data_IF_030015064966
#
_entry.id   IF_030015064966
#
_cell.length_a   1.000
_cell.length_b   1.000
_cell.length_c   1.000
_cell.angle_alpha   90.00
_cell.angle_beta   90.00
_cell.angle_gamma   90.00
#
_symmetry.space_group_name_H-M   'P 1'
#
loop_
_entity.id
_entity.type
_entity.pdbx_description
1 polymer ?
#
# COMPACT_ATOMS: atom_id res chain seq x y z
N UNK A 1 -2.12 2.47 -38.03
CA UNK A 1 -1.91 2.65 -36.53
C UNK A 1 -3.00 1.97 -36.08
N UNK A 2 -2.93 0.82 -35.18
CA UNK A 2 -4.28 0.41 -34.49
C UNK A 2 -3.95 1.04 -33.20
N UNK A 3 -5.15 0.89 -32.96
CA UNK A 3 -6.47 1.47 -31.81
C UNK A 3 -5.94 0.82 -30.50
N UNK A 4 -4.96 -0.03 -30.40
CA UNK A 4 -4.49 -0.92 -29.16
C UNK A 4 -3.42 -0.02 -28.42
N UNK A 5 -2.51 0.80 -28.79
CA UNK A 5 -0.91 1.13 -28.27
C UNK A 5 -1.23 2.27 -27.32
N UNK A 6 -2.20 2.29 -26.22
CA UNK A 6 -2.47 3.86 -25.60
C UNK A 6 -3.09 3.38 -24.39
N UNK A 7 -3.70 2.58 -24.09
CA UNK A 7 -3.95 1.80 -22.82
C UNK A 7 -2.67 0.73 -22.14
N UNK A 8 -1.64 1.64 -20.65
CA UNK A 8 -0.92 0.70 -20.01
C UNK A 8 0.04 0.80 -20.17
N UNK A 9 1.00 1.58 -20.36
CA UNK A 9 2.26 2.16 -20.03
C UNK A 9 2.13 2.98 -18.47
N UNK A 10 1.72 1.78 -17.36
CA UNK A 10 1.63 2.10 -16.19
C UNK A 10 3.29 1.55 -15.39
N UNK A 11 4.52 2.15 -15.87
CA UNK A 11 5.64 1.68 -15.74
C UNK A 11 5.88 1.67 -14.37
N UNK A 12 4.99 0.76 -13.87
CA UNK A 12 4.73 0.48 -12.56
C UNK A 12 5.34 -0.90 -12.56
N UNK A 13 6.81 -0.85 -13.09
CA UNK A 13 7.70 -2.28 -12.79
C UNK A 13 7.93 -2.81 -11.31
N UNK A 14 6.84 -2.99 -11.05
CA UNK A 14 6.98 -4.19 -9.71
C UNK A 14 6.09 -5.51 -9.94
N UNK A 15 7.06 -6.29 -10.56
CA UNK A 15 7.41 -7.80 -10.18
C UNK A 15 8.05 -8.45 -10.92
N UNK A 16 9.27 -9.18 -9.85
CA UNK A 16 10.11 -10.30 -10.07
C UNK A 16 11.25 -10.02 -11.05
N UNK A 17 12.54 -9.76 -10.06
CA UNK A 17 13.34 -10.36 -10.07
C UNK A 17 13.94 -10.40 -8.31
N UNK A 18 13.72 -11.08 -7.80
CA UNK A 18 14.37 -12.17 -6.48
C UNK A 18 13.87 -13.37 -6.24
N UNK A 19 13.90 -14.28 -7.36
CA UNK A 19 14.27 -15.28 -7.35
C UNK A 19 15.81 -15.91 -7.69
N UNK A 20 16.27 -16.01 -6.73
CA UNK A 20 17.90 -16.19 -7.30
C UNK A 20 18.82 -16.52 -5.88
N UNK A 21 18.32 -16.48 -4.78
CA UNK A 21 19.03 -16.77 -3.55
C UNK A 21 18.66 -18.07 -2.64
N UNK A 22 18.32 -19.31 -3.19
CA UNK A 22 18.08 -20.63 -2.55
C UNK A 22 18.70 -21.22 -3.17
N UNK A 23 20.18 -21.06 -3.21
CA UNK A 23 20.96 -22.77 -3.06
C UNK A 23 22.07 -22.49 -2.89
N UNK A 24 22.95 -23.21 -1.81
CA UNK A 24 24.36 -23.84 -1.51
C UNK A 24 25.01 -22.84 -0.54
N UNK A 25 25.07 -22.75 0.36
CA UNK A 25 26.04 -23.67 1.29
C UNK A 25 26.35 -24.78 2.76
N UNK A 26 26.07 -25.75 3.00
CA UNK A 26 26.57 -26.12 4.00
C UNK A 26 26.46 -27.78 4.33
N UNK A 27 27.02 -28.83 3.99
CA UNK A 27 27.58 -30.09 4.40
C UNK A 27 28.60 -30.14 5.39
N UNK A 28 28.04 -30.45 6.62
CA UNK A 28 28.97 -31.58 7.43
C UNK A 28 29.53 -30.75 8.30
N UNK A 29 29.24 -30.94 9.65
CA UNK A 29 30.00 -31.67 10.62
C UNK A 29 29.28 -31.42 11.75
N UNK A 30 29.17 -32.75 12.90
CA UNK A 30 28.33 -33.30 13.78
C UNK A 30 29.14 -32.62 15.31
N UNK A 31 27.92 -32.38 16.23
CA UNK A 31 28.59 -32.24 17.49
C UNK A 31 27.51 -32.33 18.68
N UNK A 32 26.65 -33.34 18.95
CA UNK A 32 25.79 -32.96 20.10
C UNK A 32 26.70 -32.11 21.50
N UNK A 33 25.34 -31.51 21.95
CA UNK A 33 25.58 -31.45 23.68
C UNK A 33 24.00 -30.75 23.73
N UNK A 34 23.60 -31.14 24.59
CA UNK A 34 22.20 -30.91 25.92
C UNK A 34 21.17 -29.77 25.71
N UNK A 35 19.96 -30.07 26.04
CA UNK A 35 18.89 -29.30 26.46
C UNK A 35 18.97 -28.82 27.57
N UNK A 36 19.01 -27.42 27.50
CA UNK A 36 18.57 -26.50 28.75
C UNK A 36 17.36 -25.97 28.82
N UNK A 37 16.59 -26.51 29.12
CA UNK A 37 14.90 -25.23 29.41
C UNK A 37 15.54 -24.48 30.76
N UNK A 38 15.33 -23.28 30.37
CA UNK A 38 15.17 -21.88 31.25
C UNK A 38 13.75 -21.62 31.35
N UNK A 39 13.46 -21.93 32.83
CA UNK A 39 12.05 -21.91 33.81
C UNK A 39 11.94 -19.83 33.54
N UNK A 40 10.44 -20.07 33.42
CA UNK A 40 9.96 -18.32 32.94
C UNK A 40 9.61 -18.17 34.40
N UNK A 41 10.28 -16.96 35.44
CA UNK A 41 9.75 -16.47 36.51
C UNK A 41 8.81 -15.29 35.55
N UNK A 42 7.63 -15.09 35.95
CA UNK A 42 6.86 -13.78 35.72
C UNK A 42 7.44 -12.16 36.28
N UNK A 43 7.71 -11.53 35.32
CA UNK A 43 7.87 -10.21 35.41
C UNK A 43 6.76 -9.64 35.22
N UNK A 44 6.69 -8.96 36.59
CA UNK A 44 5.76 -8.07 36.72
C UNK A 44 5.88 -6.75 36.17
N UNK A 45 5.10 -6.62 34.86
CA UNK A 45 4.81 -5.94 33.79
C UNK A 45 4.15 -4.36 34.32
N UNK A 46 4.90 -3.48 34.74
CA UNK A 46 4.52 -2.38 34.93
C UNK A 46 3.73 -1.31 33.50
N UNK A 47 2.71 -1.28 33.35
CA UNK A 47 1.77 -0.83 32.47
C UNK A 47 1.99 0.38 31.72
N UNK A 48 3.19 0.47 31.46
CA UNK A 48 3.77 1.43 30.01
C UNK A 48 2.39 2.07 29.50
N UNK A 49 2.26 2.75 29.26
CA UNK A 49 1.26 3.53 28.31
C UNK A 49 1.66 2.98 26.97
N UNK A 50 0.70 2.39 25.79
CA UNK A 50 0.88 2.00 24.79
C UNK A 50 1.63 3.65 23.69
N UNK A 51 2.48 3.03 22.90
CA UNK A 51 3.12 4.71 22.03
C UNK A 51 1.84 4.91 21.23
N UNK A 52 1.70 5.90 20.99
CA UNK A 52 0.97 6.85 19.97
C UNK A 52 0.99 5.90 18.84
N UNK A 53 0.38 5.66 17.55
CA UNK A 53 0.46 4.71 16.42
C UNK A 53 0.80 5.61 15.35
N UNK A 54 2.29 5.22 15.17
CA UNK A 54 3.32 5.75 13.86
C UNK A 54 2.49 6.35 13.30
N UNK A 55 2.60 7.63 12.43
CA UNK A 55 1.70 7.64 11.06
C UNK A 55 2.09 7.05 9.81
N UNK A 56 0.91 6.44 9.20
CA UNK A 56 1.27 5.38 8.20
C UNK A 56 2.49 5.16 7.60
N UNK A 57 3.02 6.22 7.01
CA UNK A 57 4.46 6.39 6.14
C UNK A 57 5.58 5.79 6.59
N UNK A 58 5.65 5.69 8.57
CA UNK A 58 6.66 5.87 8.44
C UNK A 58 6.47 4.20 9.71
N UNK A 59 5.22 3.42 9.19
CA UNK A 59 4.44 2.00 10.03
C UNK A 59 4.79 0.99 8.96
N UNK A 60 5.34 1.31 7.74
CA UNK A 60 4.56 0.51 6.50
C UNK A 60 5.96 -0.22 6.00
N UNK A 61 6.02 -1.23 6.01
CA UNK A 61 7.60 -2.10 5.62
C UNK A 61 7.54 -1.84 4.02
N UNK A 62 6.16 -2.40 3.28
CA UNK A 62 6.36 -1.82 1.49
C UNK A 62 4.62 -0.87 1.45
N UNK A 63 4.80 -0.82 0.21
CA UNK A 63 3.78 0.02 -0.16
C UNK A 63 2.68 -0.79 -0.03
N UNK A 64 2.28 -1.97 -0.53
CA UNK A 64 1.39 -2.95 -0.49
C UNK A 64 1.27 -3.48 0.53
N UNK A 65 2.13 -3.76 2.06
CA UNK A 65 1.99 -4.04 2.72
C UNK A 65 0.95 -3.78 4.06
N UNK A 66 0.04 -5.01 4.25
CA UNK A 66 -1.00 -4.57 4.99
C UNK A 66 -2.24 -4.59 4.28
N UNK A 67 -2.74 -4.34 3.04
CA UNK A 67 -3.35 -3.68 2.12
C UNK A 67 -4.28 -4.86 1.21
N UNK A 68 -5.08 -5.56 1.04
CA UNK A 68 -6.10 -6.27 0.49
C UNK A 68 -5.91 -5.59 -1.14
N UNK A 69 -6.06 -6.17 -1.89
CA UNK A 69 -6.18 -5.54 -3.20
C UNK A 69 -7.56 -5.51 -3.56
N UNK A 70 -8.10 -3.89 -3.92
CA UNK A 70 -9.39 -4.00 -4.67
C UNK A 70 -8.95 -3.28 -5.94
N UNK A 71 -9.74 -3.73 -7.07
CA UNK A 71 -9.41 -3.26 -8.55
C UNK A 71 -10.41 -2.00 -8.50
N UNK A 72 -10.44 -1.03 -8.93
CA UNK A 72 -11.12 -0.40 -9.42
C UNK A 72 -10.56 0.61 -11.17
N UNK A 73 -11.79 0.20 -11.43
CA UNK A 73 -11.84 0.89 -13.00
C UNK A 73 -12.61 2.23 -13.04
N UNK A 74 -12.18 3.67 -13.58
CA UNK A 74 -12.36 4.52 -13.95
C UNK A 74 -12.30 4.54 -15.34
N UNK A 75 -13.43 6.05 -15.53
CA UNK A 75 -13.95 6.54 -16.55
C UNK A 75 -12.13 7.29 -17.17
N UNK A 76 -12.19 7.47 -18.90
CA UNK A 76 -10.79 8.22 -18.75
C UNK A 76 -10.39 9.78 -18.52
N UNK A 77 -11.93 10.39 -18.76
CA UNK A 77 -11.33 11.57 -17.63
C UNK A 77 -10.82 11.27 -15.76
N UNK A 78 -11.70 10.99 -15.14
CA UNK A 78 -11.26 10.46 -13.57
C UNK A 78 -10.08 9.89 -13.80
N UNK A 79 -9.47 9.02 -14.79
CA UNK A 79 -7.84 8.32 -14.81
C UNK A 79 -7.28 9.80 -14.71
N UNK A 80 -7.33 10.61 -15.80
CA UNK A 80 -6.46 11.75 -16.28
C UNK A 80 -6.52 12.90 -14.87
N UNK A 81 -7.37 12.82 -14.66
CA UNK A 81 -7.28 13.45 -13.10
C UNK A 81 -6.63 13.19 -11.75
N UNK A 82 -6.85 11.76 -11.77
CA UNK A 82 -5.50 10.99 -10.58
C UNK A 82 -4.68 11.49 -11.28
N UNK A 83 -4.40 11.51 -12.56
CA UNK A 83 -2.46 11.24 -12.85
C UNK A 83 -2.38 12.60 -12.83
N UNK A 84 -2.93 13.61 -12.81
CA UNK A 84 -2.77 15.15 -12.54
C UNK A 84 -2.39 15.67 -10.90
N UNK A 85 -3.37 15.08 -9.91
CA UNK A 85 -3.54 14.70 -8.37
C UNK A 85 -1.62 14.10 -8.31
N UNK A 86 -1.84 13.51 -8.73
CA UNK A 86 -0.52 12.48 -8.27
C UNK A 86 0.70 12.93 -8.63
N UNK A 87 0.67 13.73 -9.75
CA UNK A 87 1.69 15.00 -10.34
C UNK A 87 1.69 16.03 -9.22
N UNK A 88 1.04 16.56 -8.96
CA UNK A 88 0.40 17.71 -7.93
C UNK A 88 0.96 17.40 -6.42
N UNK A 89 1.00 16.36 -6.07
CA UNK A 89 0.94 15.70 -4.84
C UNK A 89 2.49 15.43 -4.58
N UNK A 90 2.91 14.77 -5.45
CA UNK A 90 4.55 14.76 -5.49
C UNK A 90 5.15 15.96 -5.11
N UNK A 91 5.02 17.15 -6.05
CA UNK A 91 5.68 17.92 -5.92
C UNK A 91 5.54 19.44 -4.43
N UNK A 92 3.96 18.44 -4.39
CA UNK A 92 3.84 19.32 -2.64
C UNK A 92 4.60 18.63 -1.50
N UNK A 93 4.93 17.49 -1.54
CA UNK A 93 5.39 16.69 -0.35
C UNK A 93 7.00 16.89 -0.79
N UNK A 94 7.62 17.31 -1.36
CA UNK A 94 8.87 17.37 -1.78
C UNK A 94 9.66 16.66 -1.07
N UNK A 95 9.83 16.08 0.14
CA UNK A 95 10.35 15.35 1.08
C UNK A 95 9.69 13.71 1.62
N UNK A 96 9.07 14.10 0.73
CA UNK A 96 8.20 12.35 0.93
C UNK A 96 8.44 11.55 -0.33
N UNK A 97 8.40 10.49 -0.64
CA UNK A 97 8.27 9.47 -1.78
C UNK A 97 6.66 9.26 -1.74
N UNK A 98 5.71 9.92 -2.21
CA UNK A 98 4.47 9.90 -3.03
C UNK A 98 4.00 9.21 -4.07
N UNK A 99 3.61 7.74 -3.14
CA UNK A 99 3.56 6.82 -4.28
C UNK A 99 1.88 6.76 -4.72
N UNK A 100 1.48 6.09 -5.86
CA UNK A 100 0.71 6.29 -6.47
C UNK A 100 -0.52 5.65 -5.47
N UNK A 101 0.13 4.29 -5.59
CA UNK A 101 -1.29 3.76 -4.37
C UNK A 101 -1.78 4.54 -3.04
N UNK A 102 -1.22 5.22 -2.67
CA UNK A 102 -1.09 6.21 -1.46
C UNK A 102 -2.47 6.99 -1.69
N UNK A 103 -2.19 7.77 -2.51
CA UNK A 103 -2.63 8.73 -3.42
C UNK A 103 -4.08 8.43 -3.77
N UNK A 104 -4.07 6.98 -4.54
CA UNK A 104 -5.77 6.38 -4.77
C UNK A 104 -6.46 5.83 -3.59
N UNK A 105 -5.60 5.43 -2.37
CA UNK A 105 -5.97 5.23 -0.92
C UNK A 105 -6.72 6.50 -0.58
N UNK A 106 -6.28 7.74 -0.78
CA UNK A 106 -6.26 8.76 -0.16
C UNK A 106 -7.29 9.82 -0.66
N UNK A 107 -7.58 8.84 -1.97
CA UNK A 107 -8.95 9.53 -2.60
C UNK A 107 -10.37 8.46 -2.25
N UNK A 108 -9.64 7.49 -2.18
CA UNK A 108 -11.39 6.79 -1.42
C UNK A 108 -11.48 7.16 0.12
N UNK A 109 -10.29 6.99 0.75
CA UNK A 109 -10.75 7.80 2.23
C UNK A 109 -11.16 8.96 2.10
N UNK A 110 -11.00 10.15 1.26
CA UNK A 110 -11.50 11.26 1.25
C UNK A 110 -13.47 10.80 1.08
N UNK A 111 -13.18 10.39 -0.37
CA UNK A 111 -14.76 10.27 -1.08
C UNK A 111 -15.47 9.05 0.51
N UNK A 112 -15.16 8.69 0.91
CA UNK A 112 -16.02 7.81 2.80
C UNK A 112 -15.94 8.55 3.18
N UNK A 113 -14.92 9.90 3.66
CA UNK A 113 -15.83 10.92 4.52
C UNK A 113 -16.25 12.03 4.31
N UNK A 114 -16.46 12.07 2.63
CA UNK A 114 -17.85 13.21 2.53
C UNK A 114 -18.44 12.32 1.45
N UNK A 115 -19.41 11.30 1.82
CA UNK A 115 -20.69 10.57 0.98
C UNK A 115 -21.46 11.64 0.51
N UNK A 116 -21.71 12.84 0.95
CA UNK A 116 -22.36 13.70 0.34
C UNK A 116 -22.18 14.36 -1.23
N UNK A 117 -21.00 14.66 -1.52
CA UNK A 117 -19.77 14.45 -3.20
C UNK A 117 -19.94 13.77 -3.87
N UNK A 118 -19.45 12.65 -2.88
CA UNK A 118 -19.84 11.15 -3.71
C UNK A 118 -21.40 10.80 -4.12
N UNK A 119 -22.23 10.77 -3.44
CA UNK A 119 -23.57 10.99 -4.15
C UNK A 119 -23.17 11.87 -5.02
N UNK A 120 -23.77 13.37 -5.17
CA UNK A 120 -23.70 14.28 -5.91
C UNK A 120 -22.98 13.77 -7.45
N UNK A 121 -22.15 13.15 -7.23
CA UNK A 121 -21.13 12.72 -8.39
C UNK A 121 -21.81 11.56 -9.43
N UNK A 122 -22.39 10.89 -8.29
CA UNK A 122 -23.58 9.70 -8.57
C UNK A 122 -24.82 10.87 -9.49
N UNK A 123 -25.54 11.62 -8.87
CA UNK A 123 -26.06 12.20 -9.58
C UNK A 123 -26.10 12.59 -11.13
N UNK A 124 -24.93 13.51 -10.77
CA UNK A 124 -24.47 13.64 -12.14
C UNK A 124 -24.33 12.90 -13.11
N UNK A 125 -23.97 11.58 -12.57
CA UNK A 125 -23.51 10.52 -13.68
C UNK A 125 -24.88 10.40 -13.90
N UNK A 126 -26.51 10.41 -13.33
CA UNK A 126 -28.07 10.22 -13.96
C UNK A 126 -28.34 9.03 -13.22
N UNK A 127 -27.39 8.52 -11.40
CA UNK A 127 -28.04 7.70 -10.52
C UNK A 127 -29.66 8.51 -10.29
N UNK A 128 -30.30 8.13 -9.82
CA UNK A 128 -31.51 8.33 -8.82
C UNK A 128 -32.43 9.21 -9.84
N UNK A 129 -32.03 9.59 -11.10
CA UNK A 129 -33.24 10.22 -11.96
C UNK A 129 -33.97 8.83 -12.88
N UNK A 130 -35.75 9.09 -11.99
CA UNK A 130 -36.73 7.96 -12.84
C UNK A 130 -37.59 8.94 -13.76
#
# INVERSE_FOLDING_TARGET
>A
MTKDDRYGATDDDYSDELDGYASDSATASGSSVETVTVESEPEESTSEPDPDPLPFIFARRTVKADRDAVPVYVQDQTATEIDELERELSQTFEGDKVMALDVREALIRAGLENVDDVQRVMEEWGYGRR
#
